data_IF_444774460838
#
_entry.id   IF_444774460838
#
_cell.length_a   1.000
_cell.length_b   1.000
_cell.length_c   1.000
_cell.angle_alpha   90.00
_cell.angle_beta   90.00
_cell.angle_gamma   90.00
#
_symmetry.space_group_name_H-M   'P 1'
#
loop_
_entity.id
_entity.type
_entity.pdbx_description
1 polymer ?
#
# COMPACT_ATOMS: atom_id res chain seq x y z
N UNK A 1 -15.34 14.22 -2.71
CA UNK A 1 -13.99 13.51 -3.23
C UNK A 1 -13.77 12.57 -1.98
N UNK A 2 -13.04 11.33 -2.68
CA UNK A 2 -12.62 9.75 -1.93
C UNK A 2 -11.34 10.50 -1.36
N UNK A 3 -11.30 9.45 -0.08
CA UNK A 3 -10.05 10.24 0.37
C UNK A 3 -9.10 9.26 0.96
N UNK A 4 -7.88 9.44 0.64
CA UNK A 4 -6.61 8.55 0.90
C UNK A 4 -6.00 9.20 2.52
N UNK A 5 -5.54 8.58 3.61
CA UNK A 5 -5.13 9.46 4.38
C UNK A 5 -3.59 8.42 4.99
N UNK A 6 -2.54 8.97 4.23
CA UNK A 6 -1.36 8.78 4.94
C UNK A 6 -0.88 8.95 6.64
N UNK A 7 -0.56 7.76 7.40
CA UNK A 7 -0.41 8.21 8.44
C UNK A 7 0.64 7.66 9.06
N UNK A 8 1.82 8.32 9.64
CA UNK A 8 3.39 7.97 9.61
C UNK A 8 3.42 7.64 10.85
N UNK A 9 3.91 6.69 11.37
CA UNK A 9 3.71 5.60 12.56
C UNK A 9 5.01 5.37 12.71
N UNK A 10 6.10 5.40 12.12
CA UNK A 10 7.77 5.39 12.41
C UNK A 10 8.55 5.94 10.98
N UNK A 11 9.09 6.70 11.52
CA UNK A 11 10.45 7.27 10.62
C UNK A 11 11.93 7.48 10.89
N UNK A 12 12.46 6.54 10.59
CA UNK A 12 14.08 6.79 10.70
C UNK A 12 15.28 6.33 10.01
N UNK A 13 16.26 5.98 10.28
CA UNK A 13 17.09 6.09 9.00
C UNK A 13 16.59 4.46 8.50
N UNK A 14 16.43 3.49 9.17
CA UNK A 14 16.05 2.07 9.01
C UNK A 14 14.93 1.46 8.03
N UNK A 15 13.81 1.96 8.93
CA UNK A 15 12.50 2.01 8.27
C UNK A 15 11.70 3.03 8.12
N UNK A 16 10.79 3.16 7.39
CA UNK A 16 9.05 4.20 7.29
C UNK A 16 7.92 3.37 7.24
N UNK A 17 7.33 3.42 8.26
CA UNK A 17 6.00 2.88 8.45
C UNK A 17 4.86 3.58 8.29
N UNK A 18 4.58 3.11 7.41
CA UNK A 18 2.97 4.21 7.06
C UNK A 18 1.35 3.49 7.21
N UNK A 19 0.74 3.94 7.69
CA UNK A 19 -0.65 3.35 7.85
C UNK A 19 -1.80 4.01 6.87
N UNK A 20 -1.74 3.62 6.07
CA UNK A 20 -3.01 3.62 4.79
C UNK A 20 -3.94 3.61 5.20
N UNK A 21 -5.09 4.28 5.14
CA UNK A 21 -6.40 4.77 5.07
C UNK A 21 -7.04 4.87 4.01
N UNK A 22 -8.25 4.40 3.34
CA UNK A 22 -9.10 4.44 2.13
C UNK A 22 -10.11 4.16 2.54
N UNK A 23 -10.83 5.48 2.09
CA UNK A 23 -12.48 5.11 1.94
C UNK A 23 -13.02 4.45 0.66
N UNK A 24 -13.98 3.77 0.62
CA UNK A 24 -14.25 3.27 -0.59
C UNK A 24 -14.32 3.90 -1.83
N UNK A 25 -13.39 3.37 -3.28
CA UNK A 25 -13.42 4.63 -4.31
C UNK A 25 -12.08 4.61 -4.32
N UNK A 26 -11.67 4.99 -3.35
CA UNK A 26 -10.39 6.56 -3.18
C UNK A 26 -9.34 5.64 -3.53
N UNK A 27 -8.39 6.28 -4.15
CA UNK A 27 -7.04 5.91 -4.71
C UNK A 27 -5.83 7.06 -4.67
N UNK A 28 -4.40 6.13 -4.69
CA UNK A 28 -3.72 6.57 -4.10
C UNK A 28 -3.14 7.83 -5.51
N UNK A 29 -3.44 7.31 -6.52
CA UNK A 29 -2.96 8.01 -7.71
C UNK A 29 -1.38 7.15 -8.40
N UNK A 30 -0.81 7.22 -9.26
CA UNK A 30 0.34 6.37 -10.15
C UNK A 30 1.13 7.35 -9.30
N UNK A 31 2.50 6.25 -8.22
CA UNK A 31 3.29 6.56 -7.93
C UNK A 31 4.16 5.50 -7.99
N UNK A 32 5.34 5.53 -7.78
CA UNK A 32 6.69 4.44 -7.59
C UNK A 32 6.91 4.27 -6.32
N UNK A 33 7.54 3.10 -5.81
CA UNK A 33 8.25 2.99 -4.62
C UNK A 33 9.74 2.98 -4.70
N UNK A 34 10.42 3.40 -4.09
CA UNK A 34 11.93 3.79 -4.10
C UNK A 34 12.24 2.77 -3.08
N UNK A 35 11.87 1.87 -2.69
CA UNK A 35 12.25 1.26 -1.48
C UNK A 35 11.47 -0.60 -1.67
N UNK A 36 12.59 -1.34 -0.99
CA UNK A 36 11.67 -2.55 -1.32
C UNK A 36 10.89 -2.24 0.12
N UNK A 37 9.48 -3.28 0.36
CA UNK A 37 8.29 -2.53 1.33
C UNK A 37 7.41 -3.89 1.34
N UNK A 38 6.73 -4.01 2.96
CA UNK A 38 6.02 -5.22 3.28
C UNK A 38 5.05 -4.54 4.14
N UNK A 39 3.48 -5.07 3.48
CA UNK A 39 2.62 -4.25 3.40
C UNK A 39 1.76 -5.53 4.50
N UNK A 40 1.02 -5.32 5.54
CA UNK A 40 0.53 -5.77 6.79
C UNK A 40 -1.23 -5.10 6.51
N UNK A 41 -1.72 -6.13 6.21
CA UNK A 41 -3.41 -5.67 6.00
C UNK A 41 -4.04 -5.70 7.18
N UNK A 42 -4.48 -4.53 7.59
CA UNK A 42 -5.44 -4.24 9.28
C UNK A 42 -7.17 -5.01 8.96
N UNK A 43 -7.63 -4.73 7.84
CA UNK A 43 -9.04 -5.49 7.47
C UNK A 43 -8.28 -6.33 6.19
N UNK A 44 -9.38 -6.95 5.75
CA UNK A 44 -10.12 -7.96 4.76
C UNK A 44 -10.66 -6.76 4.15
N UNK A 45 -10.01 -7.30 2.68
CA UNK A 45 -10.23 -5.94 1.50
C UNK A 45 -10.21 -6.73 -0.27
N UNK A 46 -10.31 -5.78 -0.75
CA UNK A 46 -10.40 -6.00 -2.13
C UNK A 46 -9.15 -4.35 -2.73
N UNK A 47 -7.88 -4.82 -3.33
CA UNK A 47 -7.55 -3.52 -4.10
C UNK A 47 -7.49 -3.50 -5.12
N UNK A 48 -7.51 -2.56 -6.24
CA UNK A 48 -7.34 -2.46 -7.94
C UNK A 48 -6.36 -2.40 -7.47
N UNK A 49 -4.75 -2.32 -8.62
CA UNK A 49 -3.49 -2.35 -9.48
C UNK A 49 -3.83 -1.85 -10.39
N UNK A 50 -3.15 -0.58 -10.55
CA UNK A 50 -3.25 -0.45 -12.27
C UNK A 50 -1.90 0.15 -12.40
N UNK A 51 -1.57 -0.85 -13.27
CA UNK A 51 0.05 -0.31 -13.96
C UNK A 51 0.08 -0.13 -15.42
N UNK A 52 1.73 -0.02 -15.84
CA UNK A 52 1.57 0.08 -17.47
C UNK A 52 1.44 -1.32 -18.27
N UNK A 53 0.99 -2.62 -17.48
CA UNK A 53 0.45 -4.13 -17.40
C UNK A 53 -0.86 -4.11 -17.95
N UNK A 54 -1.64 -3.06 -17.50
CA UNK A 54 -3.02 -2.81 -17.44
C UNK A 54 -3.32 -3.44 -15.91
N UNK A 55 -4.69 -4.06 -15.67
CA UNK A 55 -5.40 -4.06 -13.67
C UNK A 55 -5.27 -5.19 -13.47
N UNK A 56 -4.98 -5.16 -12.13
CA UNK A 56 -4.77 -6.63 -11.60
C UNK A 56 -5.72 -6.34 -9.99
N UNK A 57 -5.68 -7.43 -9.36
CA UNK A 57 -6.58 -7.37 -8.26
C UNK A 57 -5.81 -8.10 -6.79
N UNK A 58 -5.65 -7.41 -5.43
CA UNK A 58 -5.05 -7.97 -4.73
C UNK A 58 -5.93 -7.94 -3.58
N UNK A 59 -6.26 -9.57 -3.17
CA UNK A 59 -6.73 -9.68 -1.62
C UNK A 59 -6.20 -9.75 -0.44
N UNK A 60 -6.39 -8.51 0.55
CA UNK A 60 -5.79 -8.23 1.28
C UNK A 60 -6.91 -8.89 2.50
N UNK A 61 -6.17 -9.45 3.09
CA UNK A 61 -6.76 -10.28 4.41
C UNK A 61 -5.90 -9.96 6.07
N UNK A 62 -6.42 -9.51 6.68
CA UNK A 62 -6.03 -8.89 8.08
C UNK A 62 -4.76 -9.62 8.38
N UNK A 63 -3.66 -9.45 8.91
CA UNK A 63 -2.54 -9.65 9.57
C UNK A 63 -1.42 -10.72 8.34
N UNK A 64 -2.33 -10.57 7.19
CA UNK A 64 -1.48 -11.77 6.06
C UNK A 64 -0.83 -10.72 5.70
N UNK A 65 0.95 -10.85 5.78
CA UNK A 65 2.02 -9.66 5.39
C UNK A 65 2.44 -10.26 3.74
N UNK A 66 2.58 -9.26 3.06
CA UNK A 66 3.07 -9.57 1.75
C UNK A 66 4.13 -8.89 1.53
N UNK A 67 5.36 -9.09 0.55
CA UNK A 67 6.68 -8.49 0.08
C UNK A 67 6.61 -8.11 -1.40
N UNK A 68 6.79 -6.46 -1.60
CA UNK A 68 6.89 -6.14 -2.82
C UNK A 68 8.49 -5.67 -3.09
N UNK A 69 9.10 -5.62 -4.51
CA UNK A 69 10.55 -5.33 -4.67
C UNK A 69 10.07 -4.27 -5.05
N UNK A 70 11.22 -2.72 -4.52
CA UNK A 70 11.65 -1.83 -5.03
C UNK A 70 11.48 -1.46 -6.65
N UNK A 71 10.73 0.01 -7.21
CA UNK A 71 10.65 0.27 -8.28
C UNK A 71 9.13 -0.21 -8.92
N UNK A 72 8.37 -0.92 -8.14
CA UNK A 72 7.18 -1.54 -8.34
C UNK A 72 6.33 -0.02 -8.43
N UNK A 73 5.78 0.31 -10.02
CA UNK A 73 4.67 1.20 -10.29
C UNK A 73 3.47 1.05 -10.90
N UNK A 74 2.49 1.86 -9.58
CA UNK A 74 1.24 1.66 -9.57
C UNK A 74 0.13 2.51 -9.76
N UNK A 75 -1.25 2.59 -9.50
CA UNK A 75 -1.84 3.22 -9.04
C UNK A 75 -2.78 2.07 -8.21
N UNK A 76 -3.34 2.42 -6.90
CA UNK A 76 -3.71 1.49 -5.63
C UNK A 76 -5.02 2.07 -5.03
N UNK A 77 -6.28 1.33 -5.36
CA UNK A 77 -7.36 1.92 -5.19
C UNK A 77 -8.51 1.39 -4.58
N UNK A 78 -8.96 1.22 -3.66
CA UNK A 78 -9.82 0.68 -2.72
C UNK A 78 -11.24 -0.20 -3.97
N UNK A 79 -11.13 -1.43 -4.03
CA UNK A 79 -12.15 -1.39 -5.16
C UNK A 79 -13.55 -2.16 -4.53
N UNK A 80 -13.35 -1.99 -2.83
CA UNK A 80 -14.45 -2.67 -1.79
C UNK A 80 -15.51 -1.69 -1.95
N UNK A 81 -16.59 -1.85 -1.06
CA UNK A 81 -17.16 -0.70 -0.72
C UNK A 81 -17.37 -0.74 1.30
N UNK A 82 -16.58 -0.65 1.53
CA UNK A 82 -16.41 -0.83 2.80
C UNK A 82 -14.97 -0.05 2.79
N UNK A 83 -14.38 0.75 3.80
CA UNK A 83 -13.25 1.40 4.09
C UNK A 83 -11.93 0.06 4.16
N UNK A 84 -11.05 0.43 3.89
CA UNK A 84 -9.72 -0.36 3.76
C UNK A 84 -8.32 0.49 4.92
N UNK A 85 -7.93 -0.48 5.49
CA UNK A 85 -6.87 0.35 5.91
C UNK A 85 -4.92 -0.86 6.06
N UNK A 86 -4.08 -0.52 6.16
CA UNK A 86 -3.46 -1.39 5.82
C UNK A 86 -1.64 -0.63 6.25
N UNK A 87 -0.49 -1.43 6.73
CA UNK A 87 0.45 -0.76 7.12
C UNK A 87 1.52 -1.10 6.09
N UNK A 88 2.08 0.10 5.69
CA UNK A 88 3.83 -0.47 4.80
C UNK A 88 4.52 0.02 5.26
N UNK A 89 5.82 -0.99 5.63
CA UNK A 89 6.64 -0.80 6.14
C UNK A 89 7.81 -0.89 4.77
N UNK A 90 8.54 0.65 4.39
CA UNK A 90 9.43 0.60 3.78
C UNK A 90 10.69 0.05 3.92
N UNK A 91 11.86 -0.58 3.79
CA UNK A 91 13.34 -0.59 4.24
C UNK A 91 14.08 0.18 3.81
N UNK A 92 14.25 1.06 4.51
CA UNK A 92 15.22 2.11 4.15
C UNK A 92 16.42 1.57 3.84
N UNK A 93 17.02 1.51 4.74
CA UNK A 93 18.69 0.67 4.80
C UNK A 93 18.79 -0.83 4.35
N UNK A 94 18.75 -0.86 3.29
CA UNK A 94 18.51 -1.75 2.08
C UNK A 94 20.02 -2.18 2.02
N UNK A 95 20.52 -3.18 3.09
CA UNK A 95 22.20 -3.73 1.95
C UNK A 95 22.33 -4.02 0.82
N UNK A 96 23.41 -3.92 0.12
CA UNK A 96 23.25 -4.44 -1.35
C UNK A 96 23.85 -5.34 -0.96
#
# INVERSE_FOLDING_TARGET
MKKVEPVIRVDNAEVRVTEWRFEPGAATGHHRHEFDYVVVPLVDGLLRLVDAGGESSAELRKGVAYFRKVRVEHDVINAGDQPLAFVEIELLNHPL
#
